data_IF_938494868308
#
_entry.id   IF_938494868308
#
_cell.length_a   1.000
_cell.length_b   1.000
_cell.length_c   1.000
_cell.angle_alpha   90.00
_cell.angle_beta   90.00
_cell.angle_gamma   90.00
#
_symmetry.space_group_name_H-M   'P 1'
#
loop_
_entity.id
_entity.type
_entity.pdbx_description
1 polymer ?
#
# COMPACT_ATOMS: atom_id res chain seq x y z
N UNK A 1 49.68 34.65 23.42
CA UNK A 1 49.34 32.94 23.64
C UNK A 1 48.70 32.76 22.24
N UNK A 2 49.25 32.09 21.51
CA UNK A 2 48.88 31.03 20.25
C UNK A 2 48.50 29.81 20.44
N UNK A 3 47.60 29.54 19.68
CA UNK A 3 47.21 28.25 18.83
C UNK A 3 46.77 28.48 17.81
N UNK A 4 47.71 28.68 16.90
CA UNK A 4 46.92 27.96 15.61
C UNK A 4 46.18 26.62 15.26
N UNK A 5 45.32 26.60 14.37
CA UNK A 5 44.58 25.41 13.85
C UNK A 5 43.80 25.79 12.74
N UNK A 6 44.63 25.69 11.26
CA UNK A 6 45.27 24.57 10.44
C UNK A 6 43.36 24.65 9.66
N UNK A 7 43.89 25.30 8.48
CA UNK A 7 43.29 25.08 6.97
C UNK A 7 41.63 24.15 6.85
N UNK A 8 41.12 25.33 6.18
CA UNK A 8 40.16 24.92 5.44
C UNK A 8 41.13 24.53 3.58
N UNK A 9 41.66 23.34 3.66
CA UNK A 9 42.03 22.43 2.42
C UNK A 9 40.83 22.50 1.64
N UNK A 10 40.95 23.42 0.62
CA UNK A 10 40.31 23.24 -0.68
C UNK A 10 40.14 21.60 -1.05
N UNK A 11 39.05 20.91 -1.17
CA UNK A 11 39.30 19.62 -1.80
C UNK A 11 39.76 19.70 -3.34
N UNK A 12 41.52 18.93 -3.42
CA UNK A 12 41.70 18.74 -4.51
C UNK A 12 40.98 18.53 -5.81
N UNK A 13 40.83 19.26 -6.89
CA UNK A 13 39.75 19.26 -7.98
C UNK A 13 40.67 18.23 -8.89
N UNK A 14 40.34 16.94 -8.87
CA UNK A 14 40.40 15.34 -9.04
C UNK A 14 40.75 15.78 -10.58
N UNK A 15 41.79 16.55 -11.36
CA UNK A 15 41.40 16.37 -12.49
C UNK A 15 41.68 15.00 -13.56
N UNK A 16 41.00 14.72 -14.40
CA UNK A 16 41.43 13.58 -15.06
C UNK A 16 42.38 14.03 -16.29
N UNK A 17 43.20 12.79 -16.59
CA UNK A 17 43.86 13.32 -18.05
C UNK A 17 43.09 12.93 -18.60
N UNK A 18 43.41 13.94 -20.35
CA UNK A 18 42.80 13.89 -21.66
C UNK A 18 43.06 12.69 -21.87
N UNK A 19 41.72 11.56 -21.83
CA UNK A 19 41.99 9.98 -22.53
C UNK A 19 41.52 9.27 -21.56
N UNK A 20 41.33 9.67 -20.10
CA UNK A 20 41.30 8.89 -18.96
C UNK A 20 39.87 8.38 -19.17
N UNK A 21 39.57 6.78 -18.87
CA UNK A 21 38.24 6.45 -18.92
C UNK A 21 37.33 6.99 -17.94
N UNK A 22 36.36 7.30 -18.15
CA UNK A 22 35.62 8.23 -16.65
C UNK A 22 35.01 7.23 -16.44
N UNK A 23 35.03 5.87 -16.50
CA UNK A 23 34.41 4.94 -15.85
C UNK A 23 35.16 4.33 -14.87
N UNK A 24 36.16 4.46 -15.09
CA UNK A 24 37.51 4.09 -14.09
C UNK A 24 37.21 4.06 -12.15
N UNK A 25 36.67 5.20 -12.44
CA UNK A 25 36.44 5.34 -11.09
C UNK A 25 34.98 5.29 -10.87
N UNK A 26 33.81 5.12 -11.63
CA UNK A 26 32.43 4.87 -11.65
C UNK A 26 31.70 3.52 -10.91
N UNK A 27 31.36 3.19 -10.24
CA UNK A 27 30.90 1.99 -9.15
C UNK A 27 31.20 0.92 -9.72
N UNK A 28 31.68 -0.01 -8.79
CA UNK A 28 32.04 -1.43 -9.37
C UNK A 28 31.19 -1.88 -10.74
N UNK A 29 31.66 -2.94 -11.89
CA UNK A 29 30.71 -3.31 -12.86
C UNK A 29 29.32 -4.01 -12.22
N UNK A 30 28.26 -3.55 -12.82
CA UNK A 30 26.69 -4.00 -12.32
C UNK A 30 26.84 -5.27 -11.98
N UNK A 31 27.29 -6.38 -12.29
CA UNK A 31 27.42 -7.40 -12.39
C UNK A 31 27.61 -8.54 -11.03
N UNK A 32 28.21 -7.53 -9.76
CA UNK A 32 28.65 -7.48 -8.53
C UNK A 32 27.69 -7.40 -7.14
N UNK A 33 26.57 -6.24 -8.26
CA UNK A 33 25.07 -5.82 -7.54
C UNK A 33 24.02 -6.43 -7.42
N UNK A 34 23.91 -7.70 -5.59
CA UNK A 34 22.63 -7.98 -5.92
C UNK A 34 21.81 -6.85 -5.12
N UNK A 35 20.57 -6.77 -5.95
CA UNK A 35 19.21 -6.12 -5.66
C UNK A 35 18.57 -6.92 -4.59
N UNK A 36 18.55 -6.18 -3.24
CA UNK A 36 17.96 -6.46 -2.32
C UNK A 36 16.66 -5.19 -2.20
N UNK A 37 15.51 -5.94 -2.29
CA UNK A 37 14.44 -5.36 -1.44
C UNK A 37 13.93 -5.50 0.05
N UNK A 38 13.75 -4.45 0.81
CA UNK A 38 13.48 -4.85 2.09
C UNK A 38 12.24 -3.85 2.55
N UNK A 39 11.89 -4.33 3.50
CA UNK A 39 11.06 -3.89 4.45
C UNK A 39 11.61 -4.01 5.65
N UNK A 40 11.18 -2.54 6.32
CA UNK A 40 11.53 -2.39 7.79
C UNK A 40 10.09 -1.25 8.64
N UNK A 41 10.22 -1.57 9.41
CA UNK A 41 9.17 -0.72 10.26
C UNK A 41 9.97 0.25 11.68
N UNK A 42 9.80 1.74 12.12
CA UNK A 42 10.41 2.00 12.76
C UNK A 42 9.42 2.77 13.51
N UNK A 43 9.23 2.80 15.03
CA UNK A 43 8.28 3.84 15.76
C UNK A 43 9.55 4.62 16.71
N UNK A 44 10.12 5.76 16.92
CA UNK A 44 10.49 6.73 17.86
C UNK A 44 9.92 5.70 19.16
N UNK A 45 11.16 6.11 19.70
CA UNK A 45 10.82 5.84 21.52
C UNK A 45 10.06 3.92 21.44
N UNK A 46 10.41 3.07 20.60
CA UNK A 46 10.00 1.61 20.53
C UNK A 46 11.02 0.91 19.78
N UNK A 47 11.20 -0.23 20.53
CA UNK A 47 11.97 -1.15 19.93
C UNK A 47 11.82 -1.36 18.24
N UNK A 48 12.95 -1.47 17.30
CA UNK A 48 13.11 -1.24 16.53
C UNK A 48 11.99 -2.18 15.80
N UNK A 49 10.84 -2.21 14.87
CA UNK A 49 10.28 -2.89 14.10
C UNK A 49 10.37 -4.04 13.05
N UNK A 50 9.82 -4.92 13.05
CA UNK A 50 10.02 -5.99 11.84
C UNK A 50 10.55 -5.14 10.69
N UNK A 51 11.71 -6.47 10.41
CA UNK A 51 12.29 -6.59 9.02
C UNK A 51 11.83 -7.63 8.49
N UNK A 52 11.99 -7.42 6.46
CA UNK A 52 12.28 -8.22 6.05
C UNK A 52 12.39 -8.04 5.18
N UNK A 53 13.41 -8.94 4.67
CA UNK A 53 14.03 -8.96 3.29
C UNK A 53 13.47 -10.25 2.36
N UNK A 54 13.09 -9.40 1.04
CA UNK A 54 12.31 -9.89 -0.30
C UNK A 54 13.16 -11.16 -0.67
N UNK A 55 12.90 -12.48 -0.61
CA UNK A 55 13.26 -13.39 -1.72
C UNK A 55 12.04 -13.51 -2.82
N UNK A 56 12.68 -14.35 -4.12
CA UNK A 56 12.16 -14.97 -5.32
C UNK A 56 11.09 -15.91 -4.78
N UNK A 57 10.08 -15.48 -5.13
CA UNK A 57 8.73 -16.43 -4.85
C UNK A 57 9.12 -17.48 -5.83
N UNK A 58 8.75 -18.70 -4.92
CA UNK A 58 9.31 -20.28 -4.52
C UNK A 58 7.71 -20.82 -5.51
N UNK A 59 7.43 -21.35 -6.66
CA UNK A 59 6.31 -22.22 -6.83
C UNK A 59 5.18 -22.35 -6.16
N UNK A 60 5.57 -23.05 -4.95
CA UNK A 60 4.15 -23.72 -3.82
C UNK A 60 4.05 -21.64 -3.50
N UNK A 61 4.94 -20.95 -2.83
CA UNK A 61 4.14 -20.01 -2.37
C UNK A 61 3.03 -19.23 -3.34
N UNK A 62 3.82 -19.43 -4.63
CA UNK A 62 3.18 -18.74 -6.15
C UNK A 62 1.33 -19.45 -5.59
N UNK A 63 1.53 -20.63 -6.10
CA UNK A 63 0.34 -21.50 -5.76
C UNK A 63 -0.29 -21.03 -4.44
N UNK A 64 -0.09 -21.21 -3.43
CA UNK A 64 -0.60 -20.64 -1.96
C UNK A 64 -1.60 -19.46 -2.15
N UNK A 65 -0.30 -18.54 -2.59
CA UNK A 65 -1.30 -16.94 -2.40
C UNK A 65 -2.13 -16.82 -3.89
N UNK A 66 -2.05 -18.11 -5.13
CA UNK A 66 -2.96 -17.94 -5.78
C UNK A 66 -4.91 -18.50 -5.24
N UNK A 67 -4.23 -19.81 -4.76
CA UNK A 67 -5.58 -20.00 -3.73
C UNK A 67 -6.06 -19.18 -2.61
N UNK A 68 -5.22 -18.36 -2.16
CA UNK A 68 -5.66 -17.10 -0.92
C UNK A 68 -6.88 -16.20 -1.94
N UNK A 69 -6.24 -15.75 -3.40
CA UNK A 69 -6.73 -14.78 -4.37
C UNK A 69 -7.87 -15.40 -4.67
N UNK A 70 -7.92 -16.80 -5.00
CA UNK A 70 -9.72 -17.41 -5.32
C UNK A 70 -10.66 -17.39 -4.05
N UNK A 71 -9.57 -17.28 -2.90
CA UNK A 71 -11.12 -18.18 -1.78
C UNK A 71 -11.34 -16.42 -1.20
N UNK A 72 -10.33 -15.45 -1.34
CA UNK A 72 -10.94 -13.86 -1.24
C UNK A 72 -12.22 -13.77 -2.03
N UNK A 73 -11.56 -13.82 -3.51
CA UNK A 73 -12.73 -14.04 -4.57
C UNK A 73 -14.02 -14.41 -4.18
N UNK A 74 -14.16 -15.88 -4.11
CA UNK A 74 -15.82 -16.35 -3.67
C UNK A 74 -16.01 -16.12 -2.53
N UNK A 75 -15.41 -15.72 -1.77
CA UNK A 75 -16.21 -14.91 -0.59
C UNK A 75 -16.73 -13.69 -0.73
N UNK A 76 -16.26 -12.65 -1.60
CA UNK A 76 -16.65 -11.43 -2.21
C UNK A 76 -17.79 -11.65 -2.99
N UNK A 77 -17.65 -12.68 -3.66
CA UNK A 77 -18.48 -12.84 -4.74
C UNK A 77 -19.82 -13.66 -4.05
N UNK A 78 -19.85 -14.54 -3.04
CA UNK A 78 -20.86 -14.92 -1.94
C UNK A 78 -21.62 -13.33 -1.69
N UNK A 79 -20.78 -12.62 -0.85
CA UNK A 79 -21.51 -11.04 0.11
C UNK A 79 -22.23 -10.34 -0.88
N UNK A 80 -21.68 -10.58 -2.14
CA UNK A 80 -22.02 -9.83 -3.59
C UNK A 80 -23.63 -10.25 -3.87
N UNK A 81 -23.88 -11.75 -4.31
CA UNK A 81 -24.95 -12.05 -3.92
C UNK A 81 -26.03 -12.04 -3.29
N UNK A 82 -25.38 -11.97 -2.14
CA UNK A 82 -26.56 -12.29 -0.61
C UNK A 82 -26.56 -10.58 -0.85
N UNK A 83 -26.50 -9.65 -0.46
CA UNK A 83 -26.28 -8.14 -0.74
C UNK A 83 -27.03 -7.51 -2.05
N UNK A 84 -27.20 -8.34 -3.54
CA UNK A 84 -28.31 -8.29 -4.45
C UNK A 84 -29.46 -8.51 -3.86
N UNK A 85 -29.56 -10.27 -3.18
CA UNK A 85 -30.87 -10.69 -2.95
C UNK A 85 -31.40 -9.97 -2.25
N UNK A 86 -31.19 -9.51 -1.00
CA UNK A 86 -31.24 -8.73 -0.04
C UNK A 86 -31.42 -6.93 -0.67
N UNK A 87 -31.22 -6.43 -1.43
CA UNK A 87 -31.67 -5.50 -2.60
C UNK A 87 -33.09 -5.68 -2.58
N UNK A 88 -33.49 -6.70 -3.19
CA UNK A 88 -35.20 -6.73 -3.80
C UNK A 88 -35.75 -7.30 -2.52
N UNK A 89 -35.46 -7.58 -1.37
CA UNK A 89 -36.42 -7.57 -0.07
C UNK A 89 -36.86 -6.01 0.76
N UNK A 90 -37.90 -5.84 0.74
CA UNK A 90 -38.44 -4.58 1.03
C UNK A 90 -38.31 -4.40 2.71
N UNK A 91 -37.58 -3.46 2.83
CA UNK A 91 -37.65 -2.89 4.76
C UNK A 91 -36.07 -3.68 4.71
N UNK A 92 -34.92 -4.18 3.70
CA UNK A 92 -33.49 -4.67 4.07
C UNK A 92 -32.95 -2.71 3.85
N UNK A 93 -31.35 -3.00 4.04
CA UNK A 93 -30.72 -1.68 4.39
C UNK A 93 -30.15 -1.62 2.90
N UNK A 94 -30.25 -2.87 2.15
CA UNK A 94 -29.81 -2.82 0.68
C UNK A 94 -30.45 -2.19 -0.23
N UNK A 95 -31.92 -2.83 0.02
CA UNK A 95 -33.10 -1.99 -0.52
C UNK A 95 -33.28 -0.62 -0.30
N UNK A 96 -33.14 -0.39 1.02
CA UNK A 96 -32.91 1.42 1.11
C UNK A 96 -32.25 1.97 0.64
N UNK A 97 -30.87 1.60 0.23
CA UNK A 97 -29.44 2.44 -0.66
C UNK A 97 -30.74 2.39 -2.01
N UNK A 98 -30.89 1.75 -2.69
CA UNK A 98 -31.46 1.42 -3.98
C UNK A 98 -32.69 2.65 -4.12
N UNK A 99 -33.68 2.62 -2.62
CA UNK A 99 -34.48 3.51 -2.89
C UNK A 99 -34.04 4.86 -2.81
N UNK A 100 -33.17 5.46 -2.28
CA UNK A 100 -32.51 6.69 -1.71
C UNK A 100 -31.71 7.01 -3.54
N UNK A 101 -30.74 6.23 -3.65
CA UNK A 101 -30.42 6.47 -5.17
C UNK A 101 -31.73 6.53 -6.44
N UNK A 102 -32.73 6.21 -5.92
CA UNK A 102 -33.39 5.94 -7.11
C UNK A 102 -34.20 7.33 -7.03
N UNK A 103 -34.42 8.48 -5.25
CA UNK A 103 -34.91 8.90 -5.42
C UNK A 103 -34.05 10.46 -5.45
N UNK A 104 -32.95 10.57 -5.17
CA UNK A 104 -31.90 11.49 -5.24
C UNK A 104 -31.67 11.69 -6.91
N UNK A 105 -32.06 10.21 -7.77
CA UNK A 105 -32.09 11.12 -9.35
C UNK A 105 -33.11 11.61 -9.61
N UNK A 106 -34.58 10.79 -9.59
CA UNK A 106 -35.49 11.85 -9.83
C UNK A 106 -35.71 13.11 -9.06
N UNK A 107 -34.87 13.21 -8.32
CA UNK A 107 -34.71 15.12 -7.63
C UNK A 107 -34.24 15.98 -8.61
N UNK A 108 -32.73 14.77 -9.20
CA UNK A 108 -32.15 15.39 -10.23
C UNK A 108 -32.52 15.81 -11.31
N UNK A 109 -33.47 14.63 -11.91
CA UNK A 109 -34.07 14.78 -13.06
C UNK A 109 -34.78 16.40 -12.95
N UNK A 110 -35.17 16.51 -12.17
CA UNK A 110 -36.12 17.97 -11.71
C UNK A 110 -35.31 19.34 -12.03
N UNK A 111 -34.10 19.23 -11.32
CA UNK A 111 -33.29 20.28 -10.95
C UNK A 111 -32.24 20.36 -11.77
N UNK A 112 -31.86 19.37 -12.44
CA UNK A 112 -30.77 19.19 -13.58
C UNK A 112 -30.73 18.18 -14.19
N UNK A 113 -32.00 18.53 -15.87
CA UNK A 113 -31.87 17.17 -16.37
C UNK A 113 -31.08 17.07 -17.39
N UNK A 114 -30.49 15.97 -17.92
CA UNK A 114 -29.39 15.17 -18.89
C UNK A 114 -29.79 16.23 -19.88
N UNK A 115 -28.73 16.37 -20.27
CA UNK A 115 -28.73 17.33 -21.75
C UNK A 115 -29.57 16.89 -23.13
N UNK A 116 -30.36 15.11 -23.12
CA UNK A 116 -30.39 13.75 -23.76
C UNK A 116 -32.13 14.26 -23.57
N UNK A 117 -32.65 15.19 -22.43
CA UNK A 117 -34.01 14.76 -22.13
C UNK A 117 -34.43 13.65 -21.57
N UNK A 118 -33.68 12.59 -21.30
CA UNK A 118 -33.71 11.50 -21.17
C UNK A 118 -33.95 11.56 -19.34
N UNK A 119 -34.66 10.84 -18.53
CA UNK A 119 -34.65 10.38 -17.43
C UNK A 119 -32.96 9.60 -16.64
N UNK A 120 -32.83 9.95 -15.56
CA UNK A 120 -31.31 8.82 -15.04
C UNK A 120 -32.52 7.35 -14.90
N UNK A 121 -31.54 6.58 -15.18
CA UNK A 121 -32.09 5.11 -15.20
C UNK A 121 -31.99 5.05 -13.89
N UNK A 122 -33.24 3.80 -13.20
CA UNK A 122 -33.55 3.30 -12.44
C UNK A 122 -32.18 2.56 -11.69
N UNK A 123 -31.72 2.60 -10.27
CA UNK A 123 -30.69 1.73 -10.22
C UNK A 123 -31.10 0.44 -10.02
N UNK A 124 -30.13 -0.77 -10.58
CA UNK A 124 -30.67 -1.97 -10.25
C UNK A 124 -29.35 -2.73 -9.51
N UNK A 125 -29.62 -3.61 -8.51
CA UNK A 125 -28.43 -4.21 -7.68
C UNK A 125 -27.61 -4.89 -8.21
N UNK A 126 -27.49 -5.70 -9.59
CA UNK A 126 -26.26 -5.51 -10.25
C UNK A 126 -25.47 -4.82 -10.36
N UNK A 127 -26.06 -3.10 -10.36
CA UNK A 127 -25.44 -2.23 -10.80
C UNK A 127 -24.70 -1.63 -9.52
N UNK A 128 -25.27 -1.85 -8.28
CA UNK A 128 -24.81 -1.06 -7.14
C UNK A 128 -23.88 -2.06 -6.11
N UNK A 129 -24.40 -3.77 -5.87
CA UNK A 129 -23.76 -4.38 -5.55
C UNK A 129 -22.70 -4.95 -6.20
N UNK A 130 -21.76 -4.24 -6.70
CA UNK A 130 -20.51 -4.72 -7.99
C UNK A 130 -19.30 -4.85 -7.55
N UNK A 131 -18.64 -6.30 -7.02
CA UNK A 131 -17.91 -6.43 -6.59
C UNK A 131 -16.73 -6.61 -7.92
N UNK A 132 -15.23 -6.43 -7.86
CA UNK A 132 -14.62 -6.76 -8.95
C UNK A 132 -13.28 -7.19 -8.59
N UNK A 133 -14.07 -8.60 -9.65
CA UNK A 133 -13.01 -9.80 -8.89
C UNK A 133 -11.17 -9.08 -9.36
N UNK A 134 -10.44 -9.60 -8.12
CA UNK A 134 -9.03 -9.43 -7.71
C UNK A 134 -8.51 -10.23 -9.08
N UNK A 135 -7.19 -10.05 -9.68
CA UNK A 135 -6.64 -10.76 -10.66
C UNK A 135 -5.07 -10.24 -10.28
N UNK A 136 -4.10 -11.38 -10.56
CA UNK A 136 -2.70 -10.99 -10.41
C UNK A 136 -2.08 -11.50 -11.97
N UNK A 137 -1.54 -10.46 -12.08
CA UNK A 137 -1.07 -10.44 -13.62
C UNK A 137 0.25 -11.21 -13.50
N UNK A 138 1.14 -11.79 -14.79
CA UNK A 138 1.90 -12.26 -15.06
C UNK A 138 3.17 -11.16 -14.54
N UNK A 139 4.36 -11.89 -13.72
CA UNK A 139 5.20 -10.59 -13.69
C UNK A 139 6.64 -11.89 -13.61
N UNK A 140 7.22 -10.65 -14.79
CA UNK A 140 8.59 -11.42 -15.71
C UNK A 140 9.66 -11.22 -14.62
N UNK A 141 8.88 -9.77 -13.58
CA UNK A 141 10.62 -10.03 -12.91
C UNK A 141 10.74 -9.70 -11.60
N UNK A 142 9.92 -10.45 -11.00
CA UNK A 142 9.94 -10.66 -9.23
C UNK A 142 9.38 -9.74 -8.41
N UNK A 143 9.12 -8.58 -8.73
CA UNK A 143 8.36 -7.76 -7.95
C UNK A 143 7.25 -7.89 -6.97
N UNK A 144 7.62 -7.50 -5.89
CA UNK A 144 6.31 -7.44 -4.31
C UNK A 144 4.94 -7.23 -5.22
N UNK A 145 4.00 -8.10 -4.93
CA UNK A 145 2.84 -7.41 -5.07
C UNK A 145 1.48 -7.39 -3.57
N UNK A 146 0.30 -6.44 -4.20
CA UNK A 146 -0.37 -6.44 -2.98
C UNK A 146 -0.53 -7.81 -2.13
N UNK A 147 -0.91 -8.90 -2.99
CA UNK A 147 -1.28 -10.31 -1.65
C UNK A 147 0.18 -11.05 -0.84
N UNK A 148 1.32 -10.60 -1.38
CA UNK A 148 2.47 -10.90 -1.17
C UNK A 148 2.86 -10.00 -0.31
N UNK A 149 2.64 -8.83 -0.07
CA UNK A 149 2.54 -7.84 0.96
C UNK A 149 1.76 -7.64 2.16
N UNK A 150 0.32 -8.70 1.81
CA UNK A 150 -0.46 -9.23 2.87
C UNK A 150 0.03 -9.85 3.52
N UNK A 151 0.08 -10.71 3.44
CA UNK A 151 0.24 -12.47 3.67
C UNK A 151 1.42 -12.38 4.12
N UNK A 152 2.46 -11.38 4.11
CA UNK A 152 4.39 -11.91 4.70
C UNK A 152 4.39 -10.75 5.46
N UNK A 153 3.65 -9.33 5.47
CA UNK A 153 4.08 -8.07 5.96
C UNK A 153 3.03 -7.50 6.82
N UNK A 154 2.06 -7.70 6.35
CA UNK A 154 1.04 -6.58 7.38
C UNK A 154 0.25 -7.56 8.16
N UNK A 155 -0.35 -8.98 7.50
CA UNK A 155 -0.66 -9.49 9.07
C UNK A 155 0.09 -10.35 9.62
N UNK A 156 1.42 -11.14 9.47
CA UNK A 156 2.34 -11.72 10.52
C UNK A 156 3.01 -10.94 11.22
N UNK A 157 3.32 -9.59 10.91
CA UNK A 157 4.27 -9.05 11.17
C UNK A 157 4.03 -7.28 11.42
N UNK A 158 3.43 -6.40 10.61
CA UNK A 158 3.12 -4.87 10.85
C UNK A 158 2.07 -4.83 11.86
N UNK A 159 1.29 -5.38 11.67
CA UNK A 159 -0.05 -5.31 12.39
C UNK A 159 -0.29 -5.64 14.00
N UNK A 160 0.50 -6.70 14.30
CA UNK A 160 0.78 -7.85 15.59
C UNK A 160 1.82 -6.75 16.40
N UNK A 161 2.76 -6.33 15.68
CA UNK A 161 3.96 -5.55 16.49
C UNK A 161 3.33 -4.02 17.01
N UNK A 162 2.54 -3.38 15.90
CA UNK A 162 1.51 -2.25 15.77
C UNK A 162 0.80 -2.44 17.41
N UNK A 163 -0.11 -3.69 17.14
CA UNK A 163 -0.83 -3.84 18.55
C UNK A 163 -0.16 -3.74 19.77
N UNK A 164 1.45 -4.87 19.74
CA UNK A 164 2.03 -4.31 20.75
C UNK A 164 2.37 -3.00 21.30
N UNK A 165 3.02 -1.87 20.59
CA UNK A 165 3.35 -1.11 20.89
C UNK A 165 1.76 -0.31 21.14
N UNK A 166 0.62 -0.50 20.93
CA UNK A 166 -0.85 -0.26 21.54
C UNK A 166 -0.68 -0.15 22.78
N UNK A 167 -0.65 -1.52 23.00
CA UNK A 167 -0.93 -2.59 24.36
C UNK A 167 0.42 -1.33 25.28
N UNK A 168 1.42 -1.33 24.79
CA UNK A 168 2.71 -1.35 25.60
C UNK A 168 2.32 -0.21 26.13
N UNK A 169 2.06 1.32 25.21
CA UNK A 169 2.24 3.05 25.59
C UNK A 169 0.66 3.12 26.17
N UNK A 170 -0.62 2.40 25.83
CA UNK A 170 -1.84 2.96 25.33
C UNK A 170 -2.30 3.84 24.69
N UNK A 171 -1.48 4.15 23.73
CA UNK A 171 -1.62 5.09 23.14
C UNK A 171 -2.19 4.54 21.48
N UNK A 172 -3.41 5.02 20.92
CA UNK A 172 -3.23 4.98 18.89
C UNK A 172 -2.60 4.98 18.17
N UNK A 173 -2.24 3.69 17.48
CA UNK A 173 -0.73 3.82 15.92
C UNK A 173 -0.87 4.22 15.20
N UNK A 174 -0.54 4.74 14.78
CA UNK A 174 -0.55 5.19 13.28
C UNK A 174 0.62 4.20 12.33
N UNK A 175 0.08 3.58 11.80
CA UNK A 175 0.84 2.89 10.81
C UNK A 175 1.21 3.94 9.20
N UNK A 176 2.24 4.22 8.52
CA UNK A 176 2.09 5.88 7.57
C UNK A 176 3.45 4.46 6.56
N UNK A 177 2.63 4.45 5.42
CA UNK A 177 3.02 3.66 4.38
C UNK A 177 3.26 4.73 3.38
N UNK A 178 4.15 4.36 2.38
CA UNK A 178 4.17 4.80 1.23
C UNK A 178 3.34 4.77 0.16
N UNK A 179 3.04 5.53 -0.66
CA UNK A 179 1.83 4.76 -1.22
C UNK A 179 2.28 4.22 -3.16
N UNK A 180 3.27 3.29 -3.05
CA UNK A 180 3.45 1.84 -3.85
C UNK A 180 1.96 1.29 -4.30
N UNK A 181 2.04 1.03 -5.49
CA UNK A 181 0.67 0.54 -6.20
C UNK A 181 0.00 -0.56 -4.97
N UNK A 182 1.44 -1.47 -4.90
CA UNK A 182 0.80 -2.60 -4.28
C UNK A 182 0.83 -2.42 -2.62
N UNK A 183 1.31 -1.11 -2.12
CA UNK A 183 0.80 -1.24 -0.55
C UNK A 183 -0.66 -0.56 -0.64
N UNK A 184 -1.25 0.73 -1.67
CA UNK A 184 -2.37 1.07 -1.68
C UNK A 184 -3.34 0.00 -2.12
N UNK A 185 -3.42 -1.37 -2.61
CA UNK A 185 -4.40 -2.18 -2.86
C UNK A 185 -4.03 -3.18 -1.49
N UNK A 186 -2.86 -3.57 -1.49
CA UNK A 186 -3.31 -4.12 -0.01
C UNK A 186 -3.34 -3.67 1.13
N UNK A 187 -3.34 -2.18 1.44
CA UNK A 187 -3.47 -1.31 2.52
C UNK A 187 -5.58 -1.51 2.62
N UNK A 188 -5.81 -1.22 1.20
CA UNK A 188 -7.32 -1.15 1.04
C UNK A 188 -8.16 -2.71 1.01
N UNK A 189 -7.59 -3.96 0.57
CA UNK A 189 -8.36 -5.01 0.49
C UNK A 189 -7.85 -5.85 2.31
N UNK A 190 -7.25 -5.09 3.00
CA UNK A 190 -6.56 -5.90 4.62
C UNK A 190 -7.37 -4.62 5.45
N UNK A 191 -8.91 -4.21 5.33
CA UNK A 191 -9.29 -3.45 6.23
C UNK A 191 -10.18 -4.17 6.90
N UNK A 192 -10.85 -5.29 6.59
CA UNK A 192 -11.42 -6.23 7.35
C UNK A 192 -10.48 -7.01 8.62
N UNK A 193 -8.89 -7.05 7.73
CA UNK A 193 -8.23 -7.97 8.79
C UNK A 193 -7.61 -7.21 10.09
N UNK A 194 -7.33 -5.86 9.41
CA UNK A 194 -7.04 -4.30 10.40
C UNK A 194 -7.70 -4.25 11.80
N UNK A 195 -9.29 -4.55 11.07
CA UNK A 195 -10.48 -4.44 12.80
C UNK A 195 -10.08 -5.33 13.65
N UNK A 196 -9.43 -6.16 13.31
CA UNK A 196 -8.75 -7.10 14.71
C UNK A 196 -8.09 -6.45 15.75
N UNK A 197 -7.63 -5.48 15.19
CA UNK A 197 -6.74 -4.49 15.56
C UNK A 197 -6.94 -2.76 16.58
N UNK A 198 -7.55 -3.29 17.46
CA UNK A 198 -8.38 -1.97 17.86
C UNK A 198 -7.51 -1.04 18.45
N UNK A 199 -7.46 0.33 17.58
CA UNK A 199 -5.88 1.43 18.45
C UNK A 199 -5.01 1.31 17.59
N UNK A 200 -5.23 0.24 16.21
CA UNK A 200 -4.15 0.51 15.33
C UNK A 200 -5.23 0.83 14.11
N UNK A 201 -4.48 2.15 13.79
CA UNK A 201 -4.96 2.69 12.17
C UNK A 201 -3.81 3.15 11.20
N UNK A 202 -4.29 3.17 9.86
CA UNK A 202 -3.53 3.09 8.89
C UNK A 202 -3.65 4.59 8.55
N UNK A 203 -2.70 5.66 8.13
CA UNK A 203 -2.58 6.61 7.03
C UNK A 203 -2.19 6.90 5.57
N UNK A 204 -3.21 7.80 5.27
CA UNK A 204 -2.74 7.99 3.76
C UNK A 204 -1.27 8.62 3.85
N UNK A 205 -0.36 8.82 2.88
CA UNK A 205 0.62 9.42 2.68
C UNK A 205 0.22 10.51 1.62
N UNK A 206 0.63 11.59 2.10
CA UNK A 206 0.56 12.54 0.53
C UNK A 206 1.01 12.43 -0.53
N UNK A 207 0.65 12.53 -1.35
CA UNK A 207 1.61 11.69 -2.42
C UNK A 207 2.96 12.70 -3.02
N UNK A 208 3.71 12.30 -3.43
CA UNK A 208 4.84 13.12 -4.07
C UNK A 208 5.92 14.13 -3.08
N UNK A 209 5.88 13.24 -1.55
CA UNK A 209 6.61 13.87 -0.82
C UNK A 209 7.82 12.75 -0.55
N UNK A 210 8.28 12.39 -0.99
CA UNK A 210 9.53 11.17 -0.33
C UNK A 210 10.29 11.82 0.86
N UNK A 211 10.71 13.07 0.89
CA UNK A 211 11.57 14.30 2.13
C UNK A 211 10.42 14.10 3.62
N UNK A 212 9.75 13.79 3.93
CA UNK A 212 8.75 13.20 5.30
C UNK A 212 8.79 12.02 5.28
N UNK A 213 9.27 10.99 4.77
CA UNK A 213 9.56 9.72 5.15
C UNK A 213 10.49 9.37 5.93
N UNK A 214 10.52 9.39 7.44
CA UNK A 214 12.25 8.92 8.06
C UNK A 214 13.04 8.08 7.64
N UNK A 215 12.17 7.30 7.21
CA UNK A 215 12.89 5.90 6.61
C UNK A 215 14.27 6.59 5.26
N UNK A 216 13.81 7.64 4.49
CA UNK A 216 14.76 8.27 3.98
C UNK A 216 15.98 8.74 4.72
N UNK A 217 15.94 9.23 5.59
CA UNK A 217 17.26 9.71 6.71
C UNK A 217 18.28 8.97 6.50
N UNK A 218 17.71 7.49 7.11
CA UNK A 218 19.16 6.48 7.16
C UNK A 218 19.53 5.79 6.15
N UNK A 219 19.25 6.41 4.76
CA UNK A 219 19.94 5.61 3.83
C UNK A 219 20.81 7.15 3.32
N UNK A 220 21.04 8.31 4.10
CA UNK A 220 21.79 9.08 3.79
C UNK A 220 22.90 9.46 5.32
N UNK A 221 23.43 8.34 5.74
CA UNK A 221 24.50 8.09 6.87
C UNK A 221 26.00 7.68 6.14
N UNK A 222 26.51 8.89 5.33
CA UNK A 222 27.78 8.94 4.70
C UNK A 222 28.51 8.31 5.47
N UNK A 223 29.59 7.78 5.90
CA UNK A 223 31.09 7.25 6.58
C UNK A 223 31.60 8.81 7.42
#
# INVERSE_FOLDING_TARGET
MSVENNHHRKRQKVSMKKGDNVFKHLRPPANTFHQVMFLGAICEGFAPGPFHIWESETKDKRRALEQIMKDNNERHAGVQTMQRELARVPSTYEHGVLREIDANNQRLDRTDPLPSGRRRAKRRPNWEFKYEKETRGERSKGGIDWIRYQETILYPKLYPWAKEIHEATGRPVYIIEDNAPSHIKAKRLAVEERQKYPGVYVVDWPALLPDLNKREDLGASKG
#
